data_IF_560167803577
#
_entry.id   IF_560167803577
#
_cell.length_a   1.000
_cell.length_b   1.000
_cell.length_c   1.000
_cell.angle_alpha   90.00
_cell.angle_beta   90.00
_cell.angle_gamma   90.00
#
_symmetry.space_group_name_H-M   'P 1'
#
loop_
_entity.id
_entity.type
_entity.pdbx_description
1 polymer ?
#
# COMPACT_ATOMS: atom_id res chain seq x y z
N UNK A 1 7.40 -1.45 -5.65
CA UNK A 1 8.18 -2.90 -5.38
C UNK A 1 7.97 -3.50 -6.35
N UNK A 2 8.62 -5.01 -6.50
CA UNK A 2 8.39 -5.60 -8.10
C UNK A 2 7.19 -6.72 -7.22
N UNK A 3 6.71 -7.15 -8.05
CA UNK A 3 5.57 -8.34 -7.97
C UNK A 3 5.62 -9.55 -7.10
N UNK A 4 6.68 -9.83 -8.04
CA UNK A 4 6.45 -11.62 -7.37
C UNK A 4 6.91 -11.33 -4.78
N UNK A 5 7.46 -10.25 -5.29
CA UNK A 5 7.86 -9.36 -3.80
C UNK A 5 7.33 -9.37 -3.01
N UNK A 6 5.60 -8.50 -3.92
CA UNK A 6 4.38 -8.21 -3.09
C UNK A 6 3.19 -9.64 -3.04
N UNK A 7 3.68 -10.35 -4.34
CA UNK A 7 2.80 -11.85 -4.09
C UNK A 7 3.15 -12.74 -2.60
N UNK A 8 4.79 -12.51 -2.45
CA UNK A 8 5.12 -13.43 -1.53
C UNK A 8 4.50 -12.71 0.38
N UNK A 9 3.96 -11.52 -0.17
CA UNK A 9 3.61 -10.34 1.32
C UNK A 9 1.98 -11.05 1.27
N UNK A 10 1.42 -11.12 0.33
CA UNK A 10 -0.01 -11.41 0.26
C UNK A 10 -0.36 -12.98 0.75
N UNK A 11 0.90 -13.62 0.21
CA UNK A 11 1.06 -15.32 1.06
C UNK A 11 1.05 -15.40 1.85
N UNK A 12 2.30 -14.12 2.88
CA UNK A 12 2.36 -14.58 4.19
C UNK A 12 1.54 -13.30 5.14
N UNK A 13 0.26 -13.35 4.61
CA UNK A 13 -0.76 -12.43 5.22
C UNK A 13 0.50 -11.44 6.26
N UNK A 14 1.46 -11.02 4.93
CA UNK A 14 2.22 -9.51 6.00
C UNK A 14 1.25 -8.08 5.48
N UNK A 15 0.71 -8.19 4.05
CA UNK A 15 -0.39 -7.30 4.22
C UNK A 15 -1.94 -7.65 3.69
N UNK A 16 -2.63 -7.29 4.86
CA UNK A 16 -3.69 -7.74 5.08
C UNK A 16 -4.40 -6.96 5.91
N UNK A 17 -6.30 -6.69 5.65
CA UNK A 17 -6.92 -5.85 6.48
C UNK A 17 -6.14 -5.10 7.54
N UNK A 18 -5.92 -3.91 7.73
CA UNK A 18 -5.42 -2.95 8.67
C UNK A 18 -4.17 -2.95 8.62
N UNK A 19 -3.75 -3.71 7.65
CA UNK A 19 -1.73 -2.99 7.60
C UNK A 19 -1.58 -1.64 6.97
N UNK A 20 -0.72 -1.27 7.40
CA UNK A 20 -0.70 0.43 7.08
C UNK A 20 0.45 -0.07 5.74
N UNK A 21 -0.02 1.05 4.54
CA UNK A 21 0.61 1.36 3.53
C UNK A 21 1.26 2.32 3.01
N UNK A 22 2.16 2.91 2.77
CA UNK A 22 2.61 3.88 2.01
C UNK A 22 2.47 3.84 0.41
N UNK A 23 1.77 4.56 0.14
CA UNK A 23 1.65 4.58 -1.65
C UNK A 23 1.00 5.24 -2.14
N UNK A 24 1.38 5.41 -3.49
CA UNK A 24 0.84 6.31 -4.19
C UNK A 24 -0.45 6.18 -4.52
N UNK A 25 -1.44 7.60 -4.61
CA UNK A 25 -3.05 7.61 -4.48
C UNK A 25 -2.88 8.51 -5.41
N UNK A 26 -4.15 8.07 -6.34
CA UNK A 26 -4.90 9.77 -7.07
C UNK A 26 -6.00 10.41 -6.50
N UNK A 27 -5.67 11.25 -6.32
CA UNK A 27 -6.61 12.01 -5.60
C UNK A 27 -6.88 13.53 -5.80
N UNK A 28 -8.19 14.32 -5.79
CA UNK A 28 -8.72 15.52 -6.52
C UNK A 28 -7.88 16.63 -6.27
N UNK A 29 -7.55 17.82 -6.65
CA UNK A 29 -6.78 19.07 -6.19
C UNK A 29 -7.85 19.70 -6.90
N UNK A 30 -7.45 20.88 -6.23
CA UNK A 30 -8.41 21.89 -5.99
C UNK A 30 -9.04 22.57 -6.95
N UNK A 31 -8.78 22.37 -8.77
CA UNK A 31 -9.17 22.67 -9.44
C UNK A 31 -9.98 21.47 -10.54
N UNK A 32 -10.04 20.06 -9.42
CA UNK A 32 -10.43 18.95 -9.94
C UNK A 32 -9.87 17.93 -10.67
N UNK A 33 -8.45 18.21 -10.62
CA UNK A 33 -7.32 17.59 -11.29
C UNK A 33 -7.29 16.76 -10.53
N UNK A 34 -6.90 15.51 -11.48
CA UNK A 34 -6.04 14.01 -10.80
C UNK A 34 -4.80 14.79 -10.44
N UNK A 35 -4.32 14.57 -9.03
CA UNK A 35 -2.72 14.50 -8.47
C UNK A 35 -2.50 13.24 -7.87
N UNK A 36 -1.69 12.48 -8.69
CA UNK A 36 -0.53 11.73 -7.30
C UNK A 36 0.01 12.12 -6.10
N UNK A 37 -0.32 11.55 -5.38
CA UNK A 37 0.31 11.92 -3.98
C UNK A 37 0.52 10.97 -3.21
N UNK A 38 1.55 10.63 -2.56
CA UNK A 38 1.81 9.89 -1.21
C UNK A 38 1.20 9.52 -0.01
N UNK A 39 0.50 8.51 0.20
CA UNK A 39 -0.60 8.44 1.25
C UNK A 39 -0.18 7.28 2.47
N UNK A 40 -0.44 7.47 3.59
CA UNK A 40 -0.35 6.48 4.29
C UNK A 40 -1.90 5.80 4.75
N UNK A 41 -2.03 4.57 3.95
CA UNK A 41 -3.36 3.89 4.05
C UNK A 41 -3.70 2.88 4.96
N UNK A 42 -4.87 2.35 5.09
CA UNK A 42 -5.18 1.56 6.14
C UNK A 42 -5.63 0.52 5.19
N UNK A 43 -4.65 -0.50 4.69
CA UNK A 43 -5.37 -1.67 4.08
C UNK A 43 -6.89 -2.35 4.35
N UNK A 44 -7.85 -2.10 3.06
CA UNK A 44 -8.91 -2.92 3.39
C UNK A 44 -8.57 -4.43 3.00
N UNK A 45 -8.55 -4.54 1.60
CA UNK A 45 -8.56 -5.69 0.43
C UNK A 45 -7.03 -5.15 -0.43
N UNK A 46 -6.63 -5.94 -0.77
CA UNK A 46 -5.52 -6.44 -1.08
C UNK A 46 -5.43 -7.62 -2.21
N UNK A 47 -4.74 -7.39 -3.35
CA UNK A 47 -4.85 -8.43 -4.71
C UNK A 47 -3.55 -8.83 -5.11
N UNK A 48 -3.11 -9.24 -6.24
CA UNK A 48 -1.72 -9.23 -6.83
C UNK A 48 -1.31 -7.87 -8.03
N UNK A 49 -2.90 -7.45 -7.97
CA UNK A 49 -1.94 -5.76 -8.45
C UNK A 49 -1.81 -4.50 -7.39
N UNK A 50 -2.22 -4.90 -6.15
CA UNK A 50 -2.55 -3.55 -5.39
C UNK A 50 -3.54 -3.99 -4.38
N UNK A 51 -4.15 -2.58 -4.01
CA UNK A 51 -5.50 -2.99 -3.11
C UNK A 51 -5.99 -1.56 -2.87
N UNK A 52 -6.80 -1.73 -2.11
CA UNK A 52 -7.48 -0.75 -1.50
C UNK A 52 -7.63 -0.16 -0.07
N UNK A 53 -7.46 0.82 -0.02
CA UNK A 53 -7.11 1.31 2.06
C UNK A 53 -7.50 2.96 1.69
N UNK A 54 -8.26 2.90 3.34
CA UNK A 54 -8.53 4.03 3.82
C UNK A 54 -7.59 4.78 4.06
N UNK A 55 -7.78 6.17 4.34
CA UNK A 55 -6.78 7.12 4.86
C UNK A 55 -6.64 7.19 5.97
N UNK A 56 -5.67 6.90 6.68
CA UNK A 56 -5.24 6.65 8.21
C UNK A 56 -5.56 8.18 8.97
N UNK A 57 -5.56 9.06 8.41
CA UNK A 57 -6.35 10.13 9.21
C UNK A 57 -7.80 10.47 9.47
N UNK A 58 -8.60 10.13 8.48
CA UNK A 58 -9.90 10.82 8.01
C UNK A 58 -11.03 9.53 8.08
N UNK A 59 -10.73 8.07 7.91
CA UNK A 59 -11.32 6.72 7.43
C UNK A 59 -12.72 7.25 6.64
N UNK A 60 -12.44 8.34 6.35
CA UNK A 60 -13.53 8.86 5.13
C UNK A 60 -13.64 8.46 3.70
N UNK A 61 -12.07 8.70 3.33
CA UNK A 61 -11.61 8.43 1.79
C UNK A 61 -10.72 6.80 1.53
N UNK A 62 -11.42 6.20 0.63
CA UNK A 62 -10.87 5.35 -0.16
C UNK A 62 -10.37 5.50 -1.29
N UNK A 63 -9.31 5.01 -1.24
CA UNK A 63 -7.66 5.00 -2.23
C UNK A 63 -7.43 3.60 -2.62
N UNK A 64 -7.45 3.76 -4.31
CA UNK A 64 -6.93 2.72 -4.68
C UNK A 64 -5.38 2.62 -4.60
N UNK A 65 -4.40 1.66 -4.56
CA UNK A 65 -2.68 1.90 -4.88
C UNK A 65 -2.56 0.18 -5.34
N UNK A 66 -1.19 0.79 -5.76
CA UNK A 66 -0.69 0.02 -7.07
C UNK A 66 0.41 -0.92 -6.27
N UNK A 67 0.95 -1.85 -6.32
CA UNK A 67 1.75 -2.22 -5.18
C UNK A 67 3.49 -1.72 -5.83
N UNK A 68 3.53 -1.40 -7.02
CA UNK A 68 4.51 -0.48 -7.97
C UNK A 68 4.29 0.49 -6.47
N UNK A 69 3.81 1.16 -6.04
CA UNK A 69 3.82 2.19 -5.78
C UNK A 69 4.36 2.30 -4.42
N UNK A 70 4.23 1.32 -3.52
CA UNK A 70 4.29 1.23 -2.39
C UNK A 70 5.86 1.54 -1.68
N UNK A 71 6.32 2.21 -1.10
CA UNK A 71 7.56 2.73 -0.40
C UNK A 71 7.70 2.04 0.95
N UNK A 72 6.25 1.56 1.76
CA UNK A 72 6.43 1.09 3.06
C UNK A 72 5.23 0.15 3.35
N UNK A 73 5.76 -1.02 4.23
CA UNK A 73 4.39 -1.60 4.50
C UNK A 73 4.80 -1.49 6.23
N UNK A 74 4.00 -1.50 7.13
CA UNK A 74 3.72 -0.94 8.38
C UNK A 74 5.19 -0.25 9.11
N UNK A 75 5.30 0.46 8.14
CA UNK A 75 6.65 1.92 8.43
C UNK A 75 8.21 0.74 8.14
N UNK A 76 8.35 -0.44 7.68
CA UNK A 76 9.39 -0.70 6.78
C UNK A 76 9.06 -0.76 5.33
N UNK A 77 10.90 -0.27 4.84
CA UNK A 77 10.73 -0.71 3.20
C UNK A 77 10.67 -2.25 2.99
N UNK A 78 10.08 -2.56 2.06
CA UNK A 78 9.80 -3.57 1.57
C UNK A 78 10.80 -4.79 1.52
N UNK A 79 12.06 -4.04 1.06
CA UNK A 79 13.46 -4.62 1.73
C UNK A 79 13.73 -4.89 3.19
N UNK A 80 13.26 -4.20 4.12
CA UNK A 80 13.64 -4.35 5.19
C UNK A 80 12.58 -5.67 5.63
N UNK A 81 11.79 -5.39 5.05
CA UNK A 81 10.28 -6.33 5.51
C UNK A 81 10.51 -7.87 4.93
N UNK A 82 11.11 -7.49 3.88
CA UNK A 82 11.51 -8.97 3.04
C UNK A 82 12.85 -9.85 4.21
N UNK A 83 13.85 -8.99 4.36
CA UNK A 83 14.83 -9.56 5.27
C UNK A 83 14.33 -9.96 6.61
N UNK A 84 13.39 -9.10 7.38
CA UNK A 84 12.75 -8.99 8.43
C UNK A 84 12.01 -11.05 8.40
N UNK A 85 11.20 -11.09 7.62
CA UNK A 85 10.31 -12.28 7.17
C UNK A 85 11.55 -13.47 6.24
N UNK A 86 12.53 -13.37 6.26
CA UNK A 86 13.33 -14.37 5.18
C UNK A 86 12.88 -14.88 3.82
N UNK A 87 11.73 -13.51 3.39
CA UNK A 87 11.70 -13.47 1.87
C UNK A 87 12.90 -13.41 0.93
N UNK A 88 12.74 -14.74 0.30
CA UNK A 88 13.87 -14.74 -0.78
C UNK A 88 13.57 -14.55 -2.42
#
# INVERSE_FOLDING_TARGET
>A
MKQQLWIKFLNKKLVKHGTRVYAKVISKGFSNENIEIMKELSVLDANEDGGIGHFVRDHTENFTFNYGSIKEVDSMTPERLAKAYKIK
#
